data_IF_788887847258
#
_entry.id   IF_788887847258
#
_cell.length_a   1.000
_cell.length_b   1.000
_cell.length_c   1.000
_cell.angle_alpha   90.00
_cell.angle_beta   90.00
_cell.angle_gamma   90.00
#
_symmetry.space_group_name_H-M   'P 1'
#
loop_
_entity.id
_entity.type
_entity.pdbx_description
1 polymer ?
#
# COMPACT_ATOMS: atom_id res chain seq x y z
N UNK A 1 16.73 -31.64 9.64
CA UNK A 1 15.47 -31.05 10.03
C UNK A 1 15.34 -30.34 10.98
N UNK A 2 16.20 -29.19 10.82
CA UNK A 2 15.94 -27.80 11.29
C UNK A 2 15.57 -26.65 9.96
N UNK A 3 15.05 -25.99 10.39
CA UNK A 3 13.75 -25.06 9.30
C UNK A 3 12.42 -25.55 8.88
N UNK A 4 11.73 -25.66 10.30
CA UNK A 4 9.99 -24.68 9.56
C UNK A 4 9.87 -24.12 11.27
N UNK A 5 10.64 -23.10 11.82
CA UNK A 5 9.67 -22.69 12.78
C UNK A 5 8.45 -21.68 12.72
N UNK A 6 9.06 -20.64 11.54
CA UNK A 6 8.13 -20.04 11.02
C UNK A 6 6.96 -20.35 10.50
N UNK A 7 6.79 -21.49 9.39
CA UNK A 7 6.02 -22.27 9.16
C UNK A 7 5.00 -22.56 9.98
N UNK A 8 5.71 -23.06 10.97
CA UNK A 8 4.82 -23.58 12.15
C UNK A 8 4.20 -22.65 13.54
N UNK A 9 4.89 -21.75 13.19
CA UNK A 9 4.45 -20.40 13.86
C UNK A 9 2.70 -19.83 13.29
N UNK A 10 3.06 -19.69 11.66
CA UNK A 10 1.89 -19.13 10.53
C UNK A 10 0.40 -20.93 10.75
N UNK A 11 0.82 -21.98 10.91
CA UNK A 11 0.24 -22.81 11.16
C UNK A 11 -0.72 -22.26 12.29
N UNK A 12 0.24 -22.36 13.50
CA UNK A 12 -0.21 -22.39 14.95
C UNK A 12 -1.31 -21.07 14.75
N UNK A 13 -0.98 -19.96 14.18
CA UNK A 13 -2.07 -18.36 14.10
C UNK A 13 -3.40 -18.98 13.16
N UNK A 14 -3.01 -19.73 11.93
CA UNK A 14 -4.09 -20.24 11.09
C UNK A 14 -5.03 -20.97 11.99
N UNK A 15 -4.65 -22.12 12.62
CA UNK A 15 -5.51 -22.76 13.43
C UNK A 15 -6.06 -21.91 14.61
N UNK A 16 -5.78 -20.92 15.42
CA UNK A 16 -6.48 -20.08 16.25
C UNK A 16 -7.84 -19.64 15.67
N UNK A 17 -8.66 -20.23 15.77
CA UNK A 17 -10.06 -19.81 15.22
C UNK A 17 -10.57 -19.70 16.75
N UNK A 18 -11.26 -17.97 16.98
CA UNK A 18 -12.05 -17.49 17.77
C UNK A 18 -13.25 -18.12 17.66
N UNK A 19 -13.93 -18.19 16.14
CA UNK A 19 -14.85 -18.14 15.45
C UNK A 19 -15.02 -19.54 14.57
N UNK A 20 -16.01 -20.64 15.09
CA UNK A 20 -15.75 -21.47 14.34
C UNK A 20 -17.08 -21.78 13.24
N UNK A 21 -16.95 -22.40 12.00
CA UNK A 21 -17.56 -22.68 11.45
C UNK A 21 -19.18 -23.74 11.62
N UNK A 22 -20.25 -23.09 11.91
CA UNK A 22 -21.34 -24.03 12.10
C UNK A 22 -21.82 -24.98 11.00
N UNK A 23 -21.85 -26.49 11.11
CA UNK A 23 -22.10 -27.38 10.51
C UNK A 23 -23.55 -27.77 11.08
N UNK A 24 -24.86 -27.87 10.41
CA UNK A 24 -26.21 -27.44 10.62
C UNK A 24 -26.50 -26.88 11.72
N UNK A 25 -26.86 -25.30 11.38
CA UNK A 25 -27.52 -24.31 11.84
C UNK A 25 -28.90 -24.19 12.95
N UNK A 26 -28.45 -24.33 13.51
CA UNK A 26 -30.00 -24.31 14.49
C UNK A 26 -30.56 -22.68 14.82
N UNK A 27 -31.86 -23.05 14.94
CA UNK A 27 -31.89 -21.44 15.25
C UNK A 27 -31.42 -20.44 16.48
N UNK A 28 -31.21 -21.31 17.16
CA UNK A 28 -30.15 -21.06 18.95
C UNK A 28 -28.74 -20.69 18.15
N UNK A 29 -28.41 -21.25 17.48
CA UNK A 29 -26.86 -20.94 16.97
C UNK A 29 -27.06 -19.64 15.54
N UNK A 30 -27.66 -19.74 15.00
CA UNK A 30 -28.01 -18.79 14.56
C UNK A 30 -28.51 -17.41 14.76
N UNK A 31 -28.94 -17.56 16.19
CA UNK A 31 -29.39 -16.52 17.08
C UNK A 31 -27.90 -15.81 17.70
N UNK A 32 -26.92 -17.36 18.43
CA UNK A 32 -26.08 -16.62 19.09
C UNK A 32 -25.18 -15.76 17.86
N UNK A 33 -24.56 -16.27 17.01
CA UNK A 33 -24.22 -15.61 15.94
C UNK A 33 -24.68 -14.57 15.76
N UNK A 34 -25.79 -14.03 15.17
CA UNK A 34 -26.14 -12.15 15.31
C UNK A 34 -26.22 -11.53 16.52
N UNK A 35 -25.77 -12.03 17.63
CA UNK A 35 -25.77 -11.36 18.75
C UNK A 35 -24.04 -10.67 19.08
N UNK A 36 -23.44 -12.43 18.76
CA UNK A 36 -22.38 -11.58 18.53
C UNK A 36 -21.52 -10.29 17.14
N UNK A 37 -22.36 -10.70 16.44
CA UNK A 37 -21.94 -9.49 15.53
C UNK A 37 -22.74 -8.07 15.88
N UNK A 38 -24.14 -8.20 16.29
CA UNK A 38 -24.25 -6.66 17.08
C UNK A 38 -22.94 -5.96 17.97
N UNK A 39 -22.33 -6.80 18.69
CA UNK A 39 -21.30 -6.77 19.65
C UNK A 39 -19.93 -6.54 19.19
N UNK A 40 -20.30 -7.05 18.10
CA UNK A 40 -18.68 -6.68 17.01
C UNK A 40 -18.94 -6.09 16.28
N UNK A 41 -19.94 -5.23 16.27
CA UNK A 41 -20.22 -4.02 15.37
C UNK A 41 -19.98 -2.86 16.24
N UNK A 42 -20.58 -2.96 17.52
CA UNK A 42 -20.64 -1.75 18.34
C UNK A 42 -19.33 -1.72 18.88
N UNK A 43 -18.45 -2.48 19.23
CA UNK A 43 -17.05 -2.15 19.46
C UNK A 43 -16.66 -1.54 18.82
N UNK A 44 -16.51 -1.58 17.40
CA UNK A 44 -16.09 -0.78 16.31
C UNK A 44 -16.56 0.14 15.83
N UNK A 45 -17.80 0.74 16.37
CA UNK A 45 -18.55 2.06 15.73
C UNK A 45 -19.09 1.49 14.37
N UNK A 46 -19.18 -0.11 13.93
CA UNK A 46 -19.60 -0.08 12.32
C UNK A 46 -20.92 -0.14 12.18
N UNK A 47 -21.21 0.26 10.84
CA UNK A 47 -23.27 0.67 10.82
C UNK A 47 -23.48 -0.48 10.30
N UNK A 48 -25.02 -0.71 10.02
CA UNK A 48 -25.60 -2.06 9.35
C UNK A 48 -25.43 -2.03 8.06
N UNK A 49 -25.50 -0.46 7.31
CA UNK A 49 -24.79 -0.57 6.15
C UNK A 49 -23.89 -1.19 5.87
N UNK A 50 -22.81 -0.09 6.10
CA UNK A 50 -21.00 -0.49 6.25
C UNK A 50 -21.02 -2.15 6.16
N UNK A 51 -21.65 -2.77 7.43
CA UNK A 51 -21.65 -4.70 7.62
C UNK A 51 -22.23 -5.18 7.00
N UNK A 52 -23.42 -4.93 6.07
CA UNK A 52 -24.03 -5.53 5.44
C UNK A 52 -22.98 -5.55 3.56
N UNK A 53 -21.90 -4.71 3.58
CA UNK A 53 -21.60 -4.43 2.00
C UNK A 53 -19.93 -5.15 2.49
N UNK A 54 -19.50 -5.15 3.77
CA UNK A 54 -18.63 -6.67 4.36
C UNK A 54 -19.21 -7.78 3.60
N UNK A 55 -20.61 -8.11 4.29
CA UNK A 55 -21.06 -9.47 4.16
C UNK A 55 -21.30 -9.44 3.04
N UNK A 56 -21.19 -9.22 1.68
CA UNK A 56 -22.17 -9.28 0.66
C UNK A 56 -23.39 -9.31 0.29
N UNK A 57 -24.14 -8.88 1.27
CA UNK A 57 -25.51 -9.37 1.64
C UNK A 57 -26.56 -7.68 1.69
N UNK A 58 -27.75 -7.31 1.29
CA UNK A 58 -28.48 -5.96 1.49
C UNK A 58 -28.73 -5.93 3.19
N UNK A 59 -28.44 -4.39 3.02
CA UNK A 59 -29.24 -3.64 4.70
C UNK A 59 -30.32 -4.49 5.06
N UNK A 60 -31.40 -5.02 4.62
CA UNK A 60 -32.89 -5.47 4.38
C UNK A 60 -32.26 -6.97 4.87
N UNK A 61 -31.75 -7.77 4.71
CA UNK A 61 -31.38 -9.10 4.59
C UNK A 61 -30.50 -9.18 6.32
N UNK A 62 -29.60 -8.23 6.76
CA UNK A 62 -28.60 -8.15 7.75
C UNK A 62 -29.97 -7.93 9.00
N UNK A 63 -30.30 -6.80 8.53
CA UNK A 63 -31.51 -6.19 9.63
C UNK A 63 -32.78 -7.50 10.29
N UNK A 64 -32.88 -8.45 9.05
CA UNK A 64 -33.86 -9.42 9.55
C UNK A 64 -32.93 -10.50 10.08
N UNK A 65 -31.70 -10.93 9.86
CA UNK A 65 -30.77 -11.87 10.61
C UNK A 65 -30.72 -11.24 12.05
N UNK A 66 -30.25 -10.05 12.40
CA UNK A 66 -30.14 -9.23 13.27
C UNK A 66 -31.21 -9.20 14.38
N UNK A 67 -32.63 -9.24 14.15
CA UNK A 67 -34.41 -9.67 14.42
C UNK A 67 -34.24 -10.93 14.38
N UNK A 68 -33.84 -11.83 14.53
CA UNK A 68 -34.16 -12.89 14.12
C UNK A 68 -35.52 -13.85 13.35
N UNK A 69 -35.41 -12.65 11.85
CA UNK A 69 -36.48 -13.06 11.66
C UNK A 69 -36.38 -13.53 10.01
N UNK A 70 -34.59 -13.65 9.68
CA UNK A 70 -34.44 -14.73 8.35
C UNK A 70 -34.73 -15.53 7.93
N UNK A 71 -35.74 -15.93 7.12
CA UNK A 71 -36.34 -17.28 6.73
C UNK A 71 -35.60 -17.84 5.36
N UNK A 72 -34.57 -17.00 4.55
CA UNK A 72 -33.39 -17.19 3.70
C UNK A 72 -32.30 -18.36 4.16
N UNK A 73 -31.72 -18.55 3.12
CA UNK A 73 -30.55 -19.08 3.39
C UNK A 73 -29.98 -18.50 4.26
N UNK A 74 -30.15 -19.26 5.89
CA UNK A 74 -29.63 -18.70 7.10
C UNK A 74 -28.61 -19.43 7.31
N UNK A 75 -27.81 -20.51 6.86
CA UNK A 75 -27.14 -21.25 7.29
C UNK A 75 -25.37 -20.64 6.45
N UNK A 76 -25.32 -20.03 4.65
CA UNK A 76 -24.59 -19.08 3.92
C UNK A 76 -24.71 -17.86 5.01
N UNK A 77 -25.65 -17.41 5.50
CA UNK A 77 -25.63 -16.11 5.78
C UNK A 77 -25.12 -15.71 7.25
N UNK A 78 -24.65 -17.00 8.26
CA UNK A 78 -24.64 -17.34 9.03
C UNK A 78 -22.82 -17.48 9.00
N UNK A 79 -22.56 -18.01 8.24
CA UNK A 79 -21.46 -18.68 7.79
C UNK A 79 -20.16 -17.71 7.32
N UNK A 80 -20.86 -16.53 6.74
CA UNK A 80 -20.37 -15.29 6.05
C UNK A 80 -20.33 -14.83 7.18
N UNK A 81 -20.92 -14.62 8.30
CA UNK A 81 -21.27 -13.43 9.61
C UNK A 81 -19.62 -14.20 10.46
N UNK A 82 -19.34 -15.15 10.88
CA UNK A 82 -18.36 -16.17 11.47
C UNK A 82 -17.27 -15.73 10.42
N UNK A 83 -17.13 -16.48 9.18
CA UNK A 83 -15.87 -16.14 8.64
C UNK A 83 -15.28 -14.54 8.67
N UNK A 84 -16.31 -13.10 8.76
CA UNK A 84 -15.90 -12.07 8.93
C UNK A 84 -15.58 -11.50 10.11
N UNK A 85 -16.03 -12.43 11.12
CA UNK A 85 -15.40 -11.75 12.92
C UNK A 85 -13.94 -12.38 12.85
N UNK A 86 -14.04 -13.87 12.16
CA UNK A 86 -12.58 -14.24 12.25
C UNK A 86 -11.80 -13.96 11.49
N UNK A 87 -12.34 -13.36 10.38
CA UNK A 87 -11.18 -12.85 9.44
C UNK A 87 -10.34 -11.56 9.84
N UNK A 88 -11.19 -10.50 10.57
CA UNK A 88 -11.22 -9.17 11.38
C UNK A 88 -10.17 -9.40 12.50
N UNK A 89 -10.68 -10.70 13.36
CA UNK A 89 -10.05 -10.92 14.66
C UNK A 89 -8.77 -11.43 14.59
N UNK A 90 -8.81 -12.45 12.96
CA UNK A 90 -7.06 -12.96 12.75
C UNK A 90 -6.08 -11.43 12.59
N UNK A 91 -7.03 -9.94 11.47
CA UNK A 91 -6.11 -9.21 11.15
C UNK A 91 -6.08 -8.16 12.84
N UNK A 92 -6.58 -8.52 14.28
CA UNK A 92 -6.48 -7.67 15.56
C UNK A 92 -5.16 -8.25 15.76
N UNK A 93 -5.17 -9.52 15.70
CA UNK A 93 -4.16 -9.91 16.54
C UNK A 93 -2.91 -10.01 15.90
N UNK A 94 -2.65 -9.28 14.81
CA UNK A 94 -1.20 -9.18 13.83
C UNK A 94 -0.79 -7.94 14.67
N UNK A 95 0.43 -7.56 15.22
CA UNK A 95 1.37 -6.44 15.97
C UNK A 95 1.36 -5.78 15.25
N UNK A 96 0.47 -4.55 14.73
CA UNK A 96 0.89 -3.34 14.21
C UNK A 96 1.41 -2.12 14.38
N UNK A 97 2.69 -1.63 13.36
CA UNK A 97 3.11 -0.73 13.76
C UNK A 97 2.34 0.50 13.72
N UNK A 98 3.03 1.82 13.77
CA UNK A 98 2.36 3.29 13.62
C UNK A 98 1.39 2.98 11.84
N UNK A 99 0.66 4.04 11.78
CA UNK A 99 -0.31 3.43 10.30
C UNK A 99 0.85 4.59 9.32
N UNK A 100 1.63 5.77 9.86
CA UNK A 100 2.60 6.45 9.01
C UNK A 100 3.82 6.58 9.88
N UNK A 101 5.09 6.30 9.13
CA UNK A 101 5.94 6.95 9.87
C UNK A 101 7.05 7.73 8.77
N UNK A 102 7.36 8.69 9.61
CA UNK A 102 7.81 9.54 8.41
C UNK A 102 9.35 9.27 8.47
N UNK A 103 9.82 8.86 7.23
CA UNK A 103 11.24 8.15 6.78
C UNK A 103 12.09 9.29 5.46
N UNK A 104 12.63 8.85 5.60
CA UNK A 104 13.52 9.70 4.18
C UNK A 104 12.99 10.03 3.28
N UNK A 105 12.47 8.78 3.16
CA UNK A 105 11.55 8.85 1.38
C UNK A 105 10.20 9.38 1.51
N UNK A 106 9.66 9.77 2.71
CA UNK A 106 8.52 10.30 2.71
C UNK A 106 8.54 12.04 3.20
N UNK A 107 10.03 12.05 3.67
CA UNK A 107 10.52 13.60 3.86
C UNK A 107 10.67 13.99 2.24
N UNK A 108 11.22 13.05 1.16
CA UNK A 108 11.47 13.46 -0.01
C UNK A 108 10.45 13.71 -0.75
N UNK A 109 9.24 12.49 -0.75
CA UNK A 109 8.08 12.77 -1.44
C UNK A 109 7.06 13.89 -0.87
N UNK A 110 7.09 14.38 0.57
CA UNK A 110 6.55 15.80 0.79
C UNK A 110 6.82 16.89 0.47
N UNK A 111 8.61 17.07 0.11
CA UNK A 111 9.48 18.36 0.14
C UNK A 111 8.80 18.31 -1.76
N UNK A 112 8.91 17.07 -2.50
CA UNK A 112 8.39 17.49 -3.56
C UNK A 112 6.78 18.23 -3.62
N UNK A 113 6.10 17.71 -3.11
CA UNK A 113 4.65 17.88 -2.91
C UNK A 113 4.64 19.49 -2.64
N UNK A 114 5.31 19.97 -1.99
CA UNK A 114 4.92 21.14 -1.15
C UNK A 114 5.77 22.16 -2.42
N UNK A 115 6.71 21.43 -2.70
CA UNK A 115 7.94 22.47 -3.83
C UNK A 115 6.99 22.78 -5.26
N UNK A 116 6.29 21.67 -5.51
CA UNK A 116 5.48 21.96 -6.39
C UNK A 116 4.40 23.06 -6.58
N UNK A 117 3.91 22.64 -4.90
CA UNK A 117 2.60 24.04 -4.80
C UNK A 117 3.24 25.24 -4.98
N UNK A 118 4.34 25.53 -4.48
CA UNK A 118 5.15 26.72 -4.01
C UNK A 118 5.29 26.89 -5.32
N UNK A 119 5.57 26.46 -6.30
CA UNK A 119 6.16 27.08 -7.42
C UNK A 119 4.81 27.20 -8.84
N UNK A 120 3.71 26.65 -8.60
CA UNK A 120 2.31 27.03 -9.13
C UNK A 120 1.91 28.42 -8.62
N UNK A 121 2.33 29.26 -9.56
CA UNK A 121 1.61 30.94 -9.93
C UNK A 121 0.33 30.56 -10.53
N UNK A 122 0.54 31.13 -11.96
CA UNK A 122 -0.56 31.63 -12.64
C UNK A 122 -1.40 30.58 -13.37
N UNK A 123 -0.30 29.18 -13.44
CA UNK A 123 -0.68 27.78 -13.58
C UNK A 123 -0.01 26.95 -12.87
N UNK A 124 -0.39 25.53 -13.24
CA UNK A 124 0.19 24.14 -11.96
C UNK A 124 1.44 24.17 -12.52
N UNK A 125 2.14 23.88 -11.66
CA UNK A 125 3.43 22.69 -12.24
C UNK A 125 2.69 21.21 -11.76
N UNK A 126 3.67 20.79 -12.05
CA UNK A 126 3.83 19.17 -11.96
C UNK A 126 5.03 18.60 -11.63
N UNK A 127 4.58 17.77 -10.45
CA UNK A 127 5.84 16.87 -9.77
C UNK A 127 5.47 15.68 -9.82
N UNK A 128 6.74 14.65 -10.66
CA UNK A 128 6.77 13.83 -10.76
C UNK A 128 7.88 12.60 -9.95
N UNK A 129 7.17 11.49 -8.99
CA UNK A 129 7.91 10.85 -8.29
C UNK A 129 7.44 9.36 -9.27
N UNK A 130 8.80 9.04 -9.40
CA UNK A 130 8.93 7.42 -9.89
C UNK A 130 9.78 6.49 -9.31
N UNK A 131 9.40 5.44 -8.66
CA UNK A 131 9.81 4.26 -8.19
C UNK A 131 9.48 3.09 -8.89
N UNK A 132 9.97 1.60 -8.42
CA UNK A 132 9.61 0.53 -8.29
C UNK A 132 8.59 0.33 -7.44
N UNK A 133 8.02 -0.83 -7.13
CA UNK A 133 6.80 -1.16 -6.10
C UNK A 133 7.60 -1.14 -4.76
N UNK A 134 7.07 -1.01 -3.49
CA UNK A 134 7.91 -0.75 -2.50
C UNK A 134 8.36 0.20 -1.49
N UNK A 135 8.54 1.35 -2.46
CA UNK A 135 9.26 2.49 -1.81
C UNK A 135 8.64 3.01 -0.52
N UNK A 136 6.66 2.75 -0.58
CA UNK A 136 6.23 3.56 0.20
C UNK A 136 5.69 4.84 -0.59
N UNK A 137 5.63 5.15 -2.18
CA UNK A 137 5.12 5.95 -2.63
C UNK A 137 3.88 6.25 -2.23
N UNK A 138 2.32 5.23 -2.15
CA UNK A 138 0.93 5.17 -2.22
C UNK A 138 0.90 5.67 -0.79
N UNK A 139 1.78 4.86 0.32
CA UNK A 139 1.51 5.14 1.61
C UNK A 139 1.67 6.78 1.87
N UNK A 140 2.92 7.74 1.49
CA UNK A 140 3.26 8.65 1.79
C UNK A 140 2.35 9.49 0.88
N UNK A 141 1.74 9.60 -0.04
CA UNK A 141 0.10 10.69 -0.75
C UNK A 141 -0.31 10.23 -0.33
N UNK A 142 -1.24 8.94 0.32
CA UNK A 142 -2.02 8.86 1.12
C UNK A 142 -2.33 9.58 2.27
N UNK A 143 -1.10 9.70 2.88
CA UNK A 143 -1.38 10.25 4.22
C UNK A 143 -0.62 11.40 4.33
N UNK A 144 -0.56 12.16 2.86
CA UNK A 144 -0.20 14.06 2.94
C UNK A 144 -1.65 14.08 2.57
N UNK A 145 -2.68 13.13 1.91
CA UNK A 145 -3.73 13.54 1.46
C UNK A 145 -4.83 13.73 2.77
N UNK A 146 -4.62 12.95 3.71
CA UNK A 146 -5.67 12.91 5.00
C UNK A 146 -5.10 13.55 6.09
N UNK A 147 -3.34 14.13 6.12
CA UNK A 147 -3.47 15.50 6.83
C UNK A 147 -3.26 16.91 6.07
N UNK A 148 -4.05 16.61 4.65
CA UNK A 148 -3.71 18.15 4.03
C UNK A 148 -5.35 18.25 3.39
N UNK A 149 -6.31 19.28 4.06
CA UNK A 149 -7.35 19.40 3.43
C UNK A 149 -7.92 19.58 1.80
N UNK A 150 -7.21 20.36 1.79
CA UNK A 150 -6.75 20.90 -0.23
C UNK A 150 -6.24 20.07 -0.81
N UNK A 151 -6.07 18.29 -0.50
CA UNK A 151 -5.52 17.57 -1.36
C UNK A 151 -6.45 17.02 -2.03
N UNK A 152 -6.43 16.58 -3.34
CA UNK A 152 -7.33 15.34 -3.98
C UNK A 152 -6.22 14.01 -4.18
N UNK A 153 -6.78 12.91 -3.74
CA UNK A 153 -6.12 11.89 -4.20
C UNK A 153 -6.91 10.49 -4.77
N UNK A 154 -6.27 10.40 -5.90
CA UNK A 154 -6.84 9.54 -6.82
C UNK A 154 -5.66 8.34 -6.98
N UNK A 155 -6.20 7.36 -6.98
CA UNK A 155 -5.50 5.94 -7.48
C UNK A 155 -5.88 5.50 -8.80
N UNK A 156 -4.73 5.69 -9.73
CA UNK A 156 -5.47 5.36 -11.25
C UNK A 156 -5.00 3.44 -11.63
N UNK A 157 -5.88 3.44 -12.52
CA UNK A 157 -6.32 1.94 -12.82
C UNK A 157 -6.06 1.75 -14.47
N UNK A 158 -5.68 0.35 -15.19
CA UNK A 158 -5.73 0.50 -16.32
C UNK A 158 -6.73 0.60 -17.07
N UNK A 159 -8.33 -0.09 -16.49
CA UNK A 159 -9.46 0.23 -16.71
C UNK A 159 -9.77 1.62 -17.20
N UNK A 160 -9.35 2.88 -16.63
CA UNK A 160 -9.67 4.18 -16.61
C UNK A 160 -9.51 4.56 -18.01
N UNK A 161 -10.27 5.29 -18.30
CA UNK A 161 -10.71 5.79 -20.08
C UNK A 161 -10.52 7.40 -19.43
N UNK A 162 -10.26 8.18 -20.16
CA UNK A 162 -10.23 9.79 -19.64
C UNK A 162 -11.51 10.14 -18.97
N UNK A 163 -12.52 9.57 -19.46
CA UNK A 163 -14.34 10.43 -18.60
C UNK A 163 -14.48 9.29 -17.42
N UNK A 164 -13.97 8.72 -16.75
CA UNK A 164 -13.56 7.51 -15.88
C UNK A 164 -12.56 8.63 -14.80
N UNK A 165 -11.19 8.64 -15.78
CA UNK A 165 -10.27 9.76 -14.52
C UNK A 165 -11.24 10.73 -14.12
N UNK A 166 -11.46 11.55 -15.00
CA UNK A 166 -12.16 12.82 -14.56
C UNK A 166 -13.56 12.88 -13.72
N UNK A 167 -13.81 11.39 -13.95
CA UNK A 167 -15.41 11.74 -12.96
C UNK A 167 -14.61 11.34 -11.40
N UNK A 168 -13.59 10.73 -11.32
CA UNK A 168 -12.76 10.24 -9.87
C UNK A 168 -12.43 11.57 -9.30
N UNK A 169 -12.16 12.82 -10.17
CA UNK A 169 -11.79 13.83 -9.72
C UNK A 169 -12.87 14.69 -8.99
N UNK A 170 -13.84 14.65 -9.98
CA UNK A 170 -14.66 15.35 -9.68
C UNK A 170 -15.86 14.32 -8.42
N UNK A 171 -16.14 13.62 -8.21
CA UNK A 171 -16.42 12.54 -7.23
C UNK A 171 -15.61 13.30 -5.85
N UNK A 172 -14.81 13.11 -5.77
CA UNK A 172 -13.79 13.40 -4.88
C UNK A 172 -14.23 14.68 -4.31
N UNK A 173 -14.42 15.76 -4.97
CA UNK A 173 -14.55 17.46 -4.63
C UNK A 173 -16.38 17.71 -4.82
N UNK A 174 -17.27 16.37 -5.04
CA UNK A 174 -18.53 16.63 -4.93
C UNK A 174 -19.28 17.45 -5.83
N UNK A 175 -18.94 17.18 -7.16
CA UNK A 175 -19.20 17.63 -8.51
C UNK A 175 -19.89 16.10 -8.83
N UNK A 176 -20.88 16.61 -9.62
CA UNK A 176 -21.89 15.51 -10.58
C UNK A 176 -21.36 15.19 -11.43
N UNK A 177 -20.78 13.93 -11.38
CA UNK A 177 -19.83 13.40 -12.39
C UNK A 177 -21.15 13.01 -13.65
N UNK A 178 -21.97 12.95 -14.04
CA UNK A 178 -22.77 12.85 -14.71
C UNK A 178 -22.62 13.98 -15.97
N UNK A 179 -22.66 13.04 -17.38
CA UNK A 179 -22.52 14.11 -18.08
C UNK A 179 -21.32 13.63 -19.17
N UNK A 180 -21.38 14.18 -20.88
CA UNK A 180 -20.06 14.20 -21.23
C UNK A 180 -19.15 15.11 -20.57
N UNK A 181 -17.50 14.16 -21.27
CA UNK A 181 -16.22 14.68 -20.48
C UNK A 181 -15.98 16.34 -20.71
N UNK A 182 -16.88 16.91 -21.70
CA UNK A 182 -16.78 18.15 -21.80
C UNK A 182 -17.84 18.70 -20.43
N UNK A 183 -18.47 18.60 -20.26
CA UNK A 183 -19.54 19.17 -19.29
C UNK A 183 -18.61 18.87 -18.09
N UNK A 184 -18.46 17.02 -17.88
CA UNK A 184 -17.44 17.11 -16.46
C UNK A 184 -16.06 18.00 -16.01
N UNK A 185 -15.36 18.34 -17.37
CA UNK A 185 -14.34 18.93 -17.33
C UNK A 185 -14.40 20.43 -16.90
N UNK A 186 -15.73 21.19 -17.99
CA UNK A 186 -15.89 22.60 -17.36
C UNK A 186 -16.59 22.79 -16.15
N UNK A 187 -17.68 21.86 -15.25
CA UNK A 187 -17.49 21.97 -13.74
C UNK A 187 -16.71 22.09 -12.99
N UNK A 188 -15.00 20.84 -13.34
CA UNK A 188 -14.06 20.84 -12.77
C UNK A 188 -13.22 22.06 -12.50
N UNK A 189 -13.15 22.54 -13.62
CA UNK A 189 -12.52 24.35 -14.08
C UNK A 189 -13.37 25.18 -13.11
N UNK A 190 -15.26 25.47 -13.15
CA UNK A 190 -15.92 26.20 -12.52
C UNK A 190 -15.25 26.30 -10.95
N UNK A 191 -15.07 24.67 -10.23
CA UNK A 191 -15.10 24.56 -9.09
C UNK A 191 -13.14 24.75 -8.88
N UNK A 192 -12.47 24.49 -9.14
CA UNK A 192 -11.09 24.46 -8.89
C UNK A 192 -10.22 25.53 -9.50
N UNK A 193 -10.25 26.55 -10.35
CA UNK A 193 -10.02 27.88 -10.86
C UNK A 193 -10.09 28.73 -9.67
N UNK A 194 -10.19 28.40 -8.73
CA UNK A 194 -9.94 29.48 -7.53
C UNK A 194 -9.85 29.36 -6.22
N UNK A 195 -9.41 27.87 -5.87
CA UNK A 195 -8.99 27.24 -5.33
C UNK A 195 -7.61 26.52 -5.01
N UNK A 196 -6.76 26.95 -4.06
CA UNK A 196 -5.51 26.00 -4.14
C UNK A 196 -5.71 24.65 -3.77
N UNK A 197 -5.94 23.68 -4.10
CA UNK A 197 -5.87 22.44 -4.84
C UNK A 197 -5.04 21.63 -5.09
N UNK A 198 -4.41 20.72 -4.42
CA UNK A 198 -3.32 19.80 -5.11
C UNK A 198 -4.12 18.63 -5.51
N UNK A 199 -3.66 18.03 -6.91
CA UNK A 199 -3.74 16.79 -7.19
C UNK A 199 -3.13 15.80 -7.03
N UNK A 200 -3.02 15.01 -6.59
CA UNK A 200 -2.38 13.57 -6.28
C UNK A 200 -2.61 12.51 -7.63
N UNK A 201 -2.47 12.07 -8.18
CA UNK A 201 -1.96 10.64 -9.04
C UNK A 201 -1.35 9.55 -8.76
N UNK A 202 -1.87 8.93 -8.08
CA UNK A 202 -0.98 7.67 -7.93
C UNK A 202 -1.59 6.18 -8.98
N UNK A 203 -0.38 5.11 -8.83
CA UNK A 203 -0.32 4.57 -10.60
C UNK A 203 -0.42 5.08 -11.66
N UNK A 204 0.19 6.16 -11.62
CA UNK A 204 0.15 6.55 -13.12
C UNK A 204 0.88 6.13 -14.70
N UNK A 205 1.49 5.37 -14.50
CA UNK A 205 2.34 4.60 -15.05
C UNK A 205 1.67 4.00 -16.02
N UNK A 206 0.61 3.82 -15.97
CA UNK A 206 -0.47 3.30 -17.57
C UNK A 206 -0.90 4.11 -17.99
N UNK A 207 -0.81 5.94 -17.63
CA UNK A 207 -1.54 7.09 -18.76
C UNK A 207 -1.12 7.03 -19.77
N UNK A 208 -1.44 7.44 -20.81
CA UNK A 208 -1.03 6.94 -22.07
C UNK A 208 -0.77 8.74 -22.19
N UNK A 209 -0.10 9.48 -23.77
CA UNK A 209 0.21 10.63 -24.03
C UNK A 209 -0.60 11.66 -24.06
N UNK A 210 -1.99 11.11 -24.72
CA UNK A 210 -3.62 11.62 -24.34
C UNK A 210 -3.71 11.62 -23.17
N UNK A 211 -3.66 11.06 -22.52
CA UNK A 211 -4.44 11.12 -20.96
C UNK A 211 -3.50 12.32 -20.04
N UNK A 212 -2.15 12.15 -20.26
CA UNK A 212 -1.36 13.22 -20.11
C UNK A 212 -1.42 14.63 -20.21
N UNK A 213 -2.03 14.74 -21.84
CA UNK A 213 -1.69 15.89 -22.18
C UNK A 213 -3.21 16.73 -21.67
N UNK A 214 -4.70 15.52 -21.44
CA UNK A 214 -5.78 16.24 -21.15
C UNK A 214 -5.75 16.82 -20.01
N UNK A 215 -4.59 16.07 -19.11
CA UNK A 215 -4.81 15.84 -17.64
C UNK A 215 -3.90 17.48 -17.49
N UNK A 216 -2.72 17.61 -18.09
CA UNK A 216 -2.16 18.61 -17.93
C UNK A 216 -2.89 20.24 -18.53
N UNK A 217 -3.49 20.27 -19.63
CA UNK A 217 -4.94 20.83 -20.39
C UNK A 217 -5.44 21.79 -19.65
N UNK A 218 -6.16 20.37 -18.56
CA UNK A 218 -6.97 20.43 -17.67
C UNK A 218 -6.75 21.14 -16.52
N UNK A 219 -5.98 20.23 -15.90
CA UNK A 219 -5.64 20.68 -14.09
C UNK A 219 -4.55 21.48 -13.71
N UNK A 220 -3.57 21.40 -14.40
CA UNK A 220 -2.75 22.40 -14.36
C UNK A 220 -2.75 23.87 -15.28
N UNK A 221 -3.20 23.92 -16.67
CA UNK A 221 -3.35 25.43 -17.28
C UNK A 221 -4.71 25.83 -16.60
N UNK A 222 -5.88 25.06 -16.88
CA UNK A 222 -6.97 25.86 -16.75
C UNK A 222 -7.58 25.76 -15.58
N UNK A 223 -7.43 24.90 -14.59
CA UNK A 223 -7.85 24.53 -13.29
C UNK A 223 -6.67 25.25 -12.18
N UNK A 224 -5.27 25.33 -13.10
CA UNK A 224 -4.25 26.27 -12.31
C UNK A 224 -3.82 25.23 -10.81
N UNK A 225 -4.23 23.79 -10.70
CA UNK A 225 -4.05 23.19 -9.64
C UNK A 225 -2.86 22.14 -9.93
N UNK A 226 -1.80 22.47 -8.94
CA UNK A 226 -0.42 21.93 -9.08
C UNK A 226 -0.87 20.02 -8.65
N UNK A 227 0.06 19.59 -9.50
CA UNK A 227 -0.41 18.31 -9.71
C UNK A 227 1.09 17.20 -9.37
N UNK A 228 0.87 16.02 -8.85
CA UNK A 228 1.87 15.42 -8.33
C UNK A 228 1.36 13.81 -9.22
N UNK A 229 2.55 13.22 -10.37
CA UNK A 229 2.40 12.12 -11.36
C UNK A 229 2.96 11.04 -10.12
N UNK A 230 2.60 9.79 -9.74
CA UNK A 230 3.62 9.08 -9.03
C UNK A 230 3.32 7.58 -9.45
N UNK A 231 4.44 6.77 -10.15
CA UNK A 231 4.40 5.96 -11.08
C UNK A 231 5.69 5.03 -11.08
N UNK A 232 6.00 3.90 -11.76
CA UNK A 232 7.11 3.63 -11.63
C UNK A 232 8.25 4.03 -12.94
N UNK A 233 9.08 3.36 -13.36
CA UNK A 233 10.03 4.04 -14.26
C UNK A 233 8.92 4.48 -16.19
N UNK A 234 8.21 3.70 -15.80
CA UNK A 234 7.86 3.83 -17.57
C UNK A 234 7.05 5.04 -17.64
N UNK A 235 6.35 5.52 -16.52
CA UNK A 235 6.07 6.34 -16.48
C UNK A 235 7.49 8.41 -16.89
N UNK A 236 8.07 8.21 -16.35
CA UNK A 236 9.17 8.84 -16.80
C UNK A 236 9.15 8.67 -18.67
N UNK A 237 9.72 7.74 -18.95
CA UNK A 237 10.00 7.36 -19.99
C UNK A 237 8.68 7.86 -21.44
N UNK A 238 7.53 7.84 -20.60
CA UNK A 238 6.51 8.01 -21.25
C UNK A 238 6.36 9.77 -21.40
N UNK A 239 6.93 10.60 -20.29
CA UNK A 239 6.65 11.55 -20.46
C UNK A 239 8.35 12.14 -21.32
N UNK A 240 8.94 11.56 -21.34
CA UNK A 240 10.05 11.87 -22.05
C UNK A 240 10.37 11.23 -23.80
N UNK A 241 9.03 10.84 -24.30
CA UNK A 241 9.41 10.00 -25.60
C UNK A 241 10.06 10.84 -26.45
N UNK A 242 10.23 10.89 -27.61
CA UNK A 242 10.26 11.99 -28.57
C UNK A 242 9.37 12.32 -29.23
N UNK A 243 9.30 13.57 -29.56
CA UNK A 243 8.21 14.15 -30.25
C UNK A 243 7.99 13.86 -31.52
N UNK A 244 9.18 13.74 -32.24
CA UNK A 244 9.32 13.21 -33.41
C UNK A 244 7.92 12.33 -34.27
N UNK A 245 7.73 11.30 -32.93
CA UNK A 245 6.61 10.09 -32.73
C UNK A 245 5.47 11.35 -33.38
N UNK A 246 4.70 10.78 -33.84
CA UNK A 246 3.10 10.61 -34.29
C UNK A 246 2.42 10.96 -33.15
N UNK A 247 1.51 12.33 -32.70
CA UNK A 247 0.53 12.10 -31.38
C UNK A 247 1.59 12.36 -30.14
N UNK A 248 2.77 12.39 -30.14
CA UNK A 248 3.94 13.13 -28.93
C UNK A 248 3.87 14.44 -29.16
N UNK A 249 3.36 15.35 -29.86
CA UNK A 249 3.76 16.59 -29.83
C UNK A 249 3.12 17.53 -28.82
N UNK A 250 2.44 17.23 -27.85
CA UNK A 250 1.93 17.78 -26.88
C UNK A 250 3.02 17.46 -25.27
N UNK A 251 4.34 16.44 -25.38
CA UNK A 251 4.77 15.88 -24.39
C UNK A 251 5.87 16.81 -23.94
N UNK A 252 6.29 18.38 -24.90
CA UNK A 252 7.36 19.09 -24.83
C UNK A 252 6.70 19.97 -23.72
N UNK A 253 5.29 20.40 -24.38
CA UNK A 253 4.32 21.18 -22.87
C UNK A 253 4.25 20.60 -22.23
N UNK A 254 3.81 19.42 -21.80
CA UNK A 254 4.08 18.89 -20.75
C UNK A 254 5.23 19.05 -19.80
N UNK A 255 6.52 18.44 -20.24
CA UNK A 255 7.55 18.64 -19.54
C UNK A 255 7.88 19.78 -19.29
N UNK A 256 7.94 20.82 -20.17
CA UNK A 256 8.48 22.17 -19.71
C UNK A 256 7.45 22.74 -18.28
N UNK A 257 6.62 21.75 -17.93
CA UNK A 257 5.48 22.19 -16.25
C UNK A 257 6.29 21.41 -15.35
N UNK A 258 7.05 20.63 -15.71
CA UNK A 258 7.41 19.36 -14.93
C UNK A 258 8.29 20.23 -13.88
N UNK A 259 8.03 20.42 -12.28
CA UNK A 259 9.18 21.60 -11.72
C UNK A 259 10.24 20.66 -11.08
N UNK A 260 9.99 19.36 -10.49
CA UNK A 260 10.79 18.69 -9.86
C UNK A 260 9.95 17.20 -10.18
N UNK A 261 11.66 16.47 -10.50
CA UNK A 261 11.31 14.74 -10.71
C UNK A 261 12.08 13.95 -9.44
N UNK A 262 11.42 13.32 -9.06
CA UNK A 262 11.77 12.45 -7.75
C UNK A 262 12.30 11.12 -8.22
N UNK A 263 13.11 10.11 -8.62
CA UNK A 263 13.82 8.76 -9.15
C UNK A 263 13.92 8.32 -7.63
N UNK A 264 13.45 7.29 -7.15
CA UNK A 264 13.68 6.36 -6.12
C UNK A 264 14.22 5.33 -5.73
N UNK A 265 14.02 4.70 -6.94
CA UNK A 265 15.00 4.07 -7.95
C UNK A 265 16.45 4.06 -7.82
N UNK A 266 17.05 5.19 -8.48
CA UNK A 266 18.06 6.26 -8.49
C UNK A 266 18.92 6.20 -7.19
N UNK A 267 17.89 7.17 -6.12
CA UNK A 267 17.88 6.91 -4.78
C UNK A 267 18.69 5.92 -4.33
N UNK A 268 18.03 4.95 -4.15
CA UNK A 268 18.13 3.89 -3.57
C UNK A 268 19.42 2.82 -4.42
N UNK A 269 19.99 3.29 -5.19
CA UNK A 269 20.96 2.54 -5.86
C UNK A 269 22.21 3.33 -5.55
N UNK A 270 22.36 4.62 -5.02
CA UNK A 270 23.47 5.46 -4.82
C UNK A 270 24.10 4.96 -3.11
N UNK A 271 25.43 4.89 -3.55
CA UNK A 271 26.37 4.27 -2.40
C UNK A 271 26.64 5.47 -1.34
N UNK A 272 26.23 5.22 -0.16
CA UNK A 272 26.71 5.66 1.03
C UNK A 272 25.50 6.26 1.75
N UNK A 273 24.51 5.81 1.37
CA UNK A 273 22.84 5.83 2.53
C UNK A 273 21.52 6.12 1.92
N UNK A 274 21.51 6.89 0.61
CA UNK A 274 20.75 7.61 0.08
C UNK A 274 19.55 7.76 -0.41
N UNK A 275 18.68 6.51 0.39
CA UNK A 275 17.25 6.32 0.58
C UNK A 275 17.00 5.80 2.19
N UNK A 276 17.28 4.26 2.45
CA UNK A 276 17.00 4.11 3.86
C UNK A 276 17.73 3.70 4.86
N UNK A 277 17.52 4.84 5.77
CA UNK A 277 18.40 5.24 6.95
C UNK A 277 18.33 3.79 8.02
N UNK A 278 19.20 3.79 8.79
CA UNK A 278 19.45 2.19 9.58
C UNK A 278 18.40 3.41 10.68
N UNK A 279 17.82 4.70 10.92
CA UNK A 279 17.21 5.01 11.48
C UNK A 279 15.38 4.62 11.46
N UNK A 280 15.36 4.81 10.02
CA UNK A 280 14.12 4.71 9.30
C UNK A 280 13.86 3.20 9.29
N UNK A 281 14.99 2.36 8.70
CA UNK A 281 14.34 0.95 9.37
C UNK A 281 14.23 0.70 10.53
N UNK A 282 14.80 1.04 11.59
CA UNK A 282 14.30 1.09 13.03
C UNK A 282 12.85 1.58 13.62
N UNK A 283 13.11 2.46 12.88
CA UNK A 283 11.57 2.91 13.08
C UNK A 283 10.16 2.53 12.35
N UNK A 284 10.46 2.18 11.39
CA UNK A 284 9.46 1.24 10.89
C UNK A 284 9.16 -0.41 11.10
N UNK A 285 10.38 -0.83 11.96
CA UNK A 285 10.29 -2.44 11.84
C UNK A 285 10.35 -2.76 13.54
N UNK A 286 10.67 -1.68 14.46
CA UNK A 286 10.67 -1.88 15.66
C UNK A 286 9.73 -1.50 16.57
N UNK A 287 8.73 -2.39 16.29
CA UNK A 287 7.04 -2.12 17.01
C UNK A 287 6.70 -3.48 17.52
N UNK A 288 5.93 -3.74 18.71
CA UNK A 288 5.52 -4.71 19.59
C UNK A 288 6.29 -5.17 20.30
N UNK A 289 6.94 -4.62 20.91
CA UNK A 289 8.68 -5.01 21.34
C UNK A 289 9.84 -6.15 21.08
N UNK A 290 9.55 -6.22 19.61
CA UNK A 290 10.82 -5.99 19.09
C UNK A 290 11.86 -5.13 18.92
N UNK A 291 13.54 -5.58 18.27
CA UNK A 291 14.64 -4.57 18.50
C UNK A 291 15.06 -5.59 17.22
N UNK A 292 15.89 -5.07 16.43
CA UNK A 292 16.49 -5.60 15.33
C UNK A 292 18.10 -4.87 15.68
N UNK A 293 18.64 -5.99 15.68
CA UNK A 293 20.30 -6.62 15.95
C UNK A 293 20.82 -5.54 14.44
N UNK A 294 22.05 -5.55 14.69
CA UNK A 294 22.62 -4.50 13.50
C UNK A 294 23.02 -5.08 12.54
N UNK A 295 23.04 -6.46 11.83
CA UNK A 295 23.35 -7.35 11.13
C UNK A 295 21.78 -7.44 10.44
N UNK A 296 20.57 -7.40 11.28
CA UNK A 296 19.16 -7.35 10.35
C UNK A 296 19.31 -6.52 9.74
N UNK A 297 19.59 -4.94 10.32
CA UNK A 297 19.42 -3.88 9.84
C UNK A 297 19.99 -3.85 8.69
N UNK A 298 21.55 -4.10 8.28
CA UNK A 298 22.20 -4.42 7.12
C UNK A 298 21.82 -5.17 6.25
N UNK A 299 20.91 -6.37 6.33
CA UNK A 299 20.10 -7.19 6.14
C UNK A 299 18.96 -6.46 5.02
N UNK A 300 18.18 -6.18 5.68
CA UNK A 300 16.83 -4.90 5.27
C UNK A 300 16.94 -3.88 4.40
N UNK A 301 18.41 -3.26 4.47
CA UNK A 301 18.75 -2.41 3.89
C UNK A 301 18.96 -3.15 2.52
N UNK A 302 19.87 -3.99 2.61
CA UNK A 302 20.46 -4.57 1.37
C UNK A 302 19.00 -4.68 0.49
N UNK A 303 17.84 -5.84 1.32
CA UNK A 303 16.81 -6.28 0.41
C UNK A 303 16.11 -5.14 0.21
N UNK A 304 15.97 -3.85 0.43
CA UNK A 304 15.65 -2.37 0.40
C UNK A 304 16.28 -1.75 -1.62
N UNK A 305 17.66 -1.75 -1.23
CA UNK A 305 18.47 -1.11 -2.30
C UNK A 305 18.13 -2.26 -3.59
N UNK A 306 18.59 -3.54 -3.10
CA UNK A 306 18.48 -4.25 -4.47
C UNK A 306 16.87 -4.08 -5.03
N UNK A 307 17.31 -3.77 -6.43
CA UNK A 307 15.54 -3.84 -7.86
C UNK A 307 15.16 -5.37 -7.54
N UNK A 308 13.48 -4.91 -7.89
CA UNK A 308 12.80 -6.12 -8.01
C UNK A 308 12.80 -7.06 -6.64
N UNK A 309 13.05 -6.75 -5.46
CA UNK A 309 12.73 -7.16 -4.45
C UNK A 309 11.51 -7.00 -4.01
N UNK A 310 11.03 -6.35 -4.13
CA UNK A 310 9.89 -5.36 -3.32
C UNK A 310 10.10 -4.30 -2.17
N UNK A 311 11.55 -4.52 -2.25
CA UNK A 311 12.01 -3.48 -0.75
C UNK A 311 10.99 -3.12 0.56
N UNK A 312 10.68 -2.14 0.87
CA UNK A 312 10.26 -2.26 2.20
C UNK A 312 8.80 -3.08 2.31
N UNK A 313 8.25 -3.36 1.21
CA UNK A 313 6.86 -4.46 1.29
C UNK A 313 7.54 -5.30 1.74
N UNK A 314 8.36 -6.38 1.50
CA UNK A 314 8.74 -7.61 1.50
C UNK A 314 9.36 -7.49 3.16
N UNK A 315 9.87 -6.50 2.62
CA UNK A 315 10.55 -6.47 4.86
C UNK A 315 9.71 -6.28 5.81
N UNK A 316 8.13 -5.76 5.07
CA UNK A 316 7.24 -5.50 6.09
C UNK A 316 6.50 -7.12 6.00
N UNK A 317 6.74 -7.79 5.06
CA UNK A 317 6.15 -9.23 4.98
C UNK A 317 6.93 -10.22 5.88
N UNK A 318 8.29 -10.27 5.69
CA UNK A 318 9.51 -10.32 6.99
C UNK A 318 9.27 -10.46 8.33
N UNK A 319 9.03 -9.08 8.48
CA UNK A 319 8.78 -9.07 9.96
C UNK A 319 7.63 -9.18 10.40
N UNK A 320 6.54 -9.12 9.45
CA UNK A 320 5.25 -9.30 9.89
C UNK A 320 4.97 -11.48 10.34
N UNK A 321 5.55 -11.99 9.36
CA UNK A 321 5.50 -13.44 9.56
C UNK A 321 6.73 -13.55 10.90
N UNK A 322 7.85 -13.11 10.95
CA UNK A 322 8.64 -12.80 12.47
C UNK A 322 7.98 -12.90 13.98
N UNK A 323 7.14 -11.80 13.76
CA UNK A 323 6.10 -11.57 14.82
C UNK A 323 5.26 -12.73 15.12
N UNK A 324 5.07 -13.79 14.47
CA UNK A 324 4.09 -14.38 14.99
C UNK A 324 5.09 -16.11 15.15
N UNK A 325 6.40 -15.58 14.86
CA UNK A 325 7.01 -17.27 15.55
C UNK A 325 7.81 -17.38 16.70
N UNK A 326 7.45 -18.54 17.11
CA UNK A 326 8.20 -18.60 18.84
C UNK A 326 9.41 -18.28 19.63
N UNK A 327 9.94 -18.24 18.28
CA UNK A 327 11.72 -18.16 19.03
C UNK A 327 11.61 -16.50 19.12
N UNK A 328 11.22 -15.55 18.10
CA UNK A 328 10.89 -14.11 18.31
C UNK A 328 10.24 -13.30 19.47
N UNK A 329 9.12 -14.44 19.92
CA UNK A 329 8.23 -13.69 20.98
C UNK A 329 9.18 -14.17 22.04
N UNK A 330 10.24 -14.81 22.12
CA UNK A 330 10.61 -15.34 23.30
C UNK A 330 12.23 -14.44 23.55
N UNK A 331 12.83 -13.92 22.66
CA UNK A 331 13.60 -13.32 22.44
C UNK A 331 13.58 -12.06 22.06
N UNK A 332 12.35 -11.53 21.63
CA UNK A 332 12.34 -10.05 21.28
C UNK A 332 13.33 -9.15 20.23
N UNK A 333 14.06 -10.08 19.85
CA UNK A 333 15.24 -9.93 18.50
C UNK A 333 15.22 -10.36 17.53
N UNK A 334 15.68 -9.82 16.33
CA UNK A 334 15.43 -10.13 15.12
C UNK A 334 17.03 -10.01 14.35
N UNK A 335 17.63 -11.08 14.01
CA UNK A 335 18.77 -11.38 13.88
C UNK A 335 18.80 -11.44 12.02
N UNK A 336 19.76 -11.19 11.33
CA UNK A 336 19.84 -11.36 9.71
C UNK A 336 19.61 -13.24 9.42
N UNK A 337 20.01 -13.95 10.23
CA UNK A 337 20.13 -15.27 10.58
C UNK A 337 18.49 -15.82 10.41
N UNK A 338 17.55 -15.19 11.26
CA UNK A 338 16.26 -15.17 10.83
C UNK A 338 15.57 -14.37 10.14
N UNK A 339 16.22 -13.54 9.38
CA UNK A 339 15.62 -13.31 8.42
C UNK A 339 16.18 -14.12 6.75
N UNK A 340 17.16 -14.63 6.67
CA UNK A 340 17.52 -15.66 5.73
C UNK A 340 16.29 -16.92 5.68
N UNK A 341 16.12 -16.97 7.15
CA UNK A 341 15.44 -18.63 7.46
C UNK A 341 13.99 -18.29 7.02
N UNK A 342 13.45 -16.33 7.18
CA UNK A 342 11.91 -16.67 6.81
C UNK A 342 12.04 -16.50 5.53
N UNK A 343 13.18 -16.22 4.16
CA UNK A 343 13.04 -15.84 3.11
C UNK A 343 12.94 -17.39 2.62
N UNK A 344 13.60 -18.32 2.97
CA UNK A 344 14.03 -19.73 2.86
C UNK A 344 12.32 -20.46 2.92
N UNK A 345 11.88 -20.23 4.11
CA UNK A 345 10.74 -21.06 4.93
C UNK A 345 9.51 -20.24 4.09
N UNK A 346 9.61 -19.67 3.98
CA UNK A 346 8.36 -18.57 2.81
C UNK A 346 8.47 -18.88 1.01
N UNK A 347 9.57 -19.43 0.53
CA UNK A 347 9.79 -19.67 -0.46
C UNK A 347 9.65 -18.29 -1.01
N UNK A 348 10.10 -16.96 -0.42
CA UNK A 348 9.79 -15.14 -1.20
C UNK A 348 10.97 -15.42 -2.63
N UNK A 349 10.14 -15.15 -3.44
CA UNK A 349 10.65 -14.59 -5.28
C UNK A 349 12.07 -13.70 -4.82
N UNK A 350 11.90 -13.05 -3.52
CA UNK A 350 13.29 -12.47 -3.45
C UNK A 350 14.54 -13.41 -3.29
N UNK A 351 14.48 -14.42 -2.97
CA UNK A 351 15.88 -15.09 -2.85
C UNK A 351 16.37 -15.57 -3.86
N UNK A 352 15.81 -15.38 -5.06
CA UNK A 352 16.66 -15.24 -6.61
C UNK A 352 17.33 -14.42 -6.97
N UNK A 353 17.14 -12.94 -6.13
CA UNK A 353 17.62 -11.86 -6.52
C UNK A 353 18.84 -11.17 -5.24
N UNK A 354 18.62 -11.69 -4.39
CA UNK A 354 19.52 -11.21 -3.27
C UNK A 354 20.70 -11.65 -3.58
N UNK A 355 21.92 -11.26 -3.03
CA UNK A 355 23.28 -11.58 -3.02
C UNK A 355 23.25 -13.08 -2.38
N UNK A 356 24.22 -13.85 -2.75
CA UNK A 356 24.46 -14.98 -1.75
C UNK A 356 24.89 -15.16 -0.69
N UNK A 357 25.32 -13.78 0.05
CA UNK A 357 25.92 -13.65 1.45
C UNK A 357 24.85 -13.36 2.32
N UNK A 358 23.30 -12.96 1.87
CA UNK A 358 21.84 -13.15 2.80
C UNK A 358 21.65 -14.20 2.65
N UNK A 359 21.75 -15.57 1.44
CA UNK A 359 20.94 -16.91 1.57
C UNK A 359 22.48 -17.95 1.91
N UNK A 360 22.97 -17.73 2.16
CA UNK A 360 24.06 -18.82 2.70
C UNK A 360 24.91 -17.68 4.01
N UNK A 361 24.27 -18.03 4.73
CA UNK A 361 24.82 -18.42 6.58
C UNK A 361 24.74 -20.15 6.53
N UNK A 362 24.63 -20.73 5.59
CA UNK A 362 24.64 -22.08 6.19
C UNK A 362 25.92 -23.11 5.74
N UNK A 363 27.14 -21.98 4.44
CA UNK A 363 28.02 -22.69 4.46
C UNK A 363 29.28 -22.62 5.13
N UNK A 364 29.32 -21.23 5.81
CA UNK A 364 30.82 -21.09 6.21
C UNK A 364 30.78 -21.70 7.83
N UNK A 365 29.78 -22.20 8.26
CA UNK A 365 30.09 -22.96 9.78
C UNK A 365 29.68 -24.69 8.99
N UNK A 366 29.99 -25.05 8.21
CA UNK A 366 30.60 -26.40 7.73
C UNK A 366 31.81 -26.42 7.33
N UNK A 367 32.46 -25.75 7.14
CA UNK A 367 34.17 -25.41 7.08
C UNK A 367 34.64 -25.65 8.08
N UNK A 368 34.30 -24.60 9.22
CA UNK A 368 34.95 -24.54 10.63
C UNK A 368 35.11 -25.71 11.43
N UNK A 369 33.86 -26.64 10.80
CA UNK A 369 33.97 -27.64 11.87
C UNK A 369 34.79 -29.12 11.31
N UNK A 370 34.77 -28.98 10.23
CA UNK A 370 35.74 -30.04 9.00
C UNK A 370 36.86 -29.92 9.19
N UNK A 371 37.45 -28.54 9.61
CA UNK A 371 39.09 -27.97 10.13
C UNK A 371 39.41 -28.35 11.29
N UNK A 372 38.51 -28.76 12.33
CA UNK A 372 38.61 -28.97 13.48
C UNK A 372 39.05 -30.76 13.91
N UNK A 373 38.33 -31.37 12.86
CA UNK A 373 38.27 -33.03 12.62
C UNK A 373 39.53 -33.51 11.94
N UNK A 374 40.05 -33.10 11.04
CA UNK A 374 40.93 -33.32 10.06
C UNK A 374 42.47 -33.42 11.17
#
# INVERSE_FOLDING_TARGET
>A
MKHNLIQKGLEADARRIKERILMGITAEKAKEAAERLTIFMEERGWTQTYTAQKLGISPAQLNQVLQNKYKGALDDTINKIVNLIESQSRKERRVKGKDFVQTSVAKKIHTLIVQTEALSDDEGKIGVVVGDGGHGKSKCLEAYSKSNKNTIYIQLDDAMNPTTMFNAIAEKIGVVENGSLAVITRRLIEHLQHRQIIVLLDEASHLRVRQLNQLRQIIAVKCKCPMILAGNSDLLKTIYQPTVRRGCESLDQLASRISYVVNLDDMASQDGGGLYTTEDIKKLYEFGGIKLTNDAVKAMKTICKTPHTGRLRICSLIISALHTAAVVNKTGQIDAELIGQCIDDLDLPVKAKLPLSLVTIDDEDKQEVKAKIA
#
